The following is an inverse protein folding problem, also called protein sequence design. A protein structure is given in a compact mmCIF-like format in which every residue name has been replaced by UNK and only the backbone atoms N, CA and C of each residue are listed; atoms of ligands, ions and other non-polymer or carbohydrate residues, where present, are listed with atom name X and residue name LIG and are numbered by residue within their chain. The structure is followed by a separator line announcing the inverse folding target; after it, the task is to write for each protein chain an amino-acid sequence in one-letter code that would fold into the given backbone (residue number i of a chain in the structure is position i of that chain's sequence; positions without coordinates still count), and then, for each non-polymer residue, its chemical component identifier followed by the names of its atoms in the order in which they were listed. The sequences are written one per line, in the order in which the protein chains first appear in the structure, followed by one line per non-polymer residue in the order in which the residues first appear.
data_IF_750845187303
#
_entry.id   IF_750845187303
#
_cell.length_a   1.000
_cell.length_b   1.000
_cell.length_c   1.000
_cell.angle_alpha   90.00
_cell.angle_beta   90.00
_cell.angle_gamma   90.00
#
_symmetry.space_group_name_H-M   'P 1'
#
loop_
_entity.id
_entity.type
_entity.pdbx_description
1 polymer ?
#
# COMPACT_ATOMS: atom_id res chain seq x y z
N UNK A 1 7.44 -5.75 -19.43
CA UNK A 1 7.71 -5.35 -18.71
C UNK A 1 7.11 -4.90 -17.14
N UNK A 2 7.55 -5.69 -16.53
CA UNK A 2 7.13 -5.33 -14.87
C UNK A 2 7.68 -4.15 -14.59
N UNK A 3 6.43 -3.10 -14.03
CA UNK A 3 7.13 -1.60 -14.37
C UNK A 3 7.89 -1.35 -13.31
N UNK A 4 9.18 -0.71 -12.56
CA UNK A 4 9.35 -0.41 -11.24
C UNK A 4 8.45 0.07 -10.31
N UNK A 5 7.62 0.51 -10.41
CA UNK A 5 6.35 0.74 -9.29
C UNK A 5 5.79 -0.84 -8.89
N UNK A 6 6.14 -2.13 -9.60
CA UNK A 6 5.60 -3.22 -8.99
C UNK A 6 6.92 -3.50 -7.82
N UNK A 7 8.23 -3.10 -8.02
CA UNK A 7 8.89 -3.44 -7.12
C UNK A 7 8.37 -2.43 -5.83
N UNK A 8 8.34 -1.59 -5.62
CA UNK A 8 8.43 -0.67 -4.48
C UNK A 8 6.67 -1.09 -3.74
N UNK A 9 5.97 -1.72 -4.59
CA UNK A 9 4.62 -2.12 -3.65
C UNK A 9 5.08 -3.05 -3.05
N UNK A 10 5.85 -4.21 -3.85
CA UNK A 10 5.88 -5.36 -2.87
C UNK A 10 7.04 -4.84 -1.77
N UNK A 11 7.60 -3.98 -1.93
CA UNK A 11 8.44 -3.35 -0.16
C UNK A 11 7.33 -2.93 0.11
N UNK A 12 6.30 -1.84 0.09
CA UNK A 12 5.28 -1.43 1.46
C UNK A 12 4.64 -2.93 1.83
N UNK A 13 3.83 -3.64 0.82
CA UNK A 13 3.65 -5.03 1.08
C UNK A 13 4.18 -5.71 2.24
N UNK A 14 5.42 -6.09 1.98
CA UNK A 14 6.25 -6.49 3.02
C UNK A 14 6.21 -5.92 4.36
N UNK A 15 6.57 -4.64 4.45
CA UNK A 15 6.51 -3.80 5.74
C UNK A 15 5.54 -4.47 6.20
N UNK A 16 4.14 -3.86 5.71
CA UNK A 16 2.74 -4.48 6.14
C UNK A 16 2.63 -5.96 6.88
N UNK A 17 3.02 -7.00 6.04
CA UNK A 17 2.95 -8.17 6.47
C UNK A 17 4.06 -8.67 7.38
N UNK A 18 5.53 -7.94 7.82
CA UNK A 18 5.87 -7.74 8.99
C UNK A 18 5.21 -7.33 9.95
N UNK A 19 4.44 -6.12 10.10
CA UNK A 19 4.09 -5.66 10.81
C UNK A 19 2.80 -6.65 11.59
N UNK A 20 2.01 -7.05 10.56
CA UNK A 20 1.43 -8.30 10.99
C UNK A 20 1.76 -9.35 12.02
N UNK A 21 2.90 -10.00 11.33
CA UNK A 21 3.65 -11.29 12.29
C UNK A 21 4.18 -10.15 13.73
N UNK A 22 3.95 -9.22 13.76
CA UNK A 22 4.78 -8.54 15.77
C UNK A 22 3.97 -8.17 15.82
N UNK A 23 2.69 -7.95 15.26
CA UNK A 23 1.43 -7.81 16.08
C UNK A 23 0.10 -8.59 15.55
N UNK A 24 0.01 -9.50 15.81
CA UNK A 24 -1.24 -10.39 15.03
C UNK A 24 -2.76 -9.83 15.41
N UNK A 25 -2.26 -9.04 16.62
CA UNK A 25 -3.56 -8.77 17.29
C UNK A 25 -4.05 -7.73 16.39
N UNK A 26 -3.11 -6.65 15.77
CA UNK A 26 -3.72 -5.29 15.01
C UNK A 26 -4.36 -5.65 13.91
N UNK A 27 -4.33 -6.48 13.12
CA UNK A 27 -4.83 -6.46 11.64
C UNK A 27 -5.47 -8.00 11.81
N UNK A 28 -6.95 -7.69 11.00
CA UNK A 28 -7.71 -8.73 10.89
C UNK A 28 -7.37 -9.50 9.39
N UNK A 29 -7.34 -8.87 8.18
CA UNK A 29 -6.81 -8.87 7.08
C UNK A 29 -6.23 -8.18 6.25
N UNK A 30 -4.87 -8.88 5.45
CA UNK A 30 -4.35 -7.58 4.67
C UNK A 30 -4.69 -8.04 3.07
N UNK A 31 -4.62 -6.87 2.05
CA UNK A 31 -4.92 -7.31 0.51
C UNK A 31 -4.21 -6.48 -0.09
N UNK A 32 -3.34 -7.15 -0.86
CA UNK A 32 -2.51 -6.31 -1.85
C UNK A 32 -3.12 -6.34 -3.12
N UNK A 33 -2.89 -5.24 -4.11
CA UNK A 33 -3.64 -5.51 -5.67
C UNK A 33 -5.47 -5.44 -5.15
N UNK A 34 -5.49 -4.46 -4.51
CA UNK A 34 -6.37 -4.32 -4.00
C UNK A 34 -7.95 -3.92 -4.81
N UNK A 35 -7.91 -4.18 -6.27
CA UNK A 35 -8.69 -3.50 -7.10
C UNK A 35 -10.26 -3.44 -7.01
N UNK A 36 -10.82 -3.68 -5.69
CA UNK A 36 -12.56 -3.95 -5.75
C UNK A 36 -12.79 -2.58 -4.86
N UNK A 37 -11.43 -2.13 -4.16
CA UNK A 37 -12.17 -0.68 -2.99
C UNK A 37 -12.17 0.70 -3.72
N UNK A 38 -11.89 0.37 -5.14
CA UNK A 38 -12.40 1.76 -6.28
C UNK A 38 -10.78 2.48 -6.93
N UNK A 39 -10.73 4.11 -7.18
CA UNK A 39 -9.60 4.09 -7.73
C UNK A 39 -8.35 4.23 -6.21
N UNK A 40 -8.29 3.68 -5.47
CA UNK A 40 -7.54 3.39 -4.24
C UNK A 40 -7.24 2.21 -3.76
N UNK A 41 -6.65 1.10 -3.63
CA UNK A 41 -5.36 1.45 -3.55
C UNK A 41 -4.05 0.15 -3.82
N UNK A 42 -3.01 0.60 -3.31
CA UNK A 42 -2.42 -0.82 -3.57
C UNK A 42 -1.74 -1.30 -2.89
N UNK A 43 -2.53 -0.87 -1.92
CA UNK A 43 -2.26 -2.19 -0.46
C UNK A 43 -3.85 -1.96 0.65
N UNK A 44 -4.10 -2.91 0.86
CA UNK A 44 -5.39 -2.39 1.87
C UNK A 44 -5.30 -3.03 3.30
N UNK A 45 -5.70 -2.94 4.40
CA UNK A 45 -5.34 -3.52 5.53
C UNK A 45 -6.19 -2.88 6.79
N UNK A 46 -7.52 -3.98 7.03
CA UNK A 46 -8.65 -3.96 8.30
C UNK A 46 -7.77 -3.99 9.38
N UNK A 47 -8.23 -3.60 10.39
CA UNK A 47 -7.51 -3.30 11.74
C UNK A 47 -9.01 -3.71 12.75
N UNK A 48 -8.06 -4.63 13.72
CA UNK A 48 -8.98 -4.98 14.67
C UNK A 48 -10.48 -4.73 15.19
N UNK A 49 -9.78 -3.16 15.29
CA UNK A 49 -10.88 -2.17 15.68
C UNK A 49 -11.86 -1.65 15.00
N UNK A 50 -11.88 -1.83 13.81
CA UNK A 50 -12.92 -1.67 12.35
C UNK A 50 -12.29 -0.70 11.66
N UNK A 51 -10.73 -0.23 11.56
CA UNK A 51 -10.28 0.85 10.92
C UNK A 51 -9.74 0.20 9.58
N UNK A 52 -10.07 1.20 8.30
CA UNK A 52 -9.53 0.27 7.33
C UNK A 52 -8.43 1.46 6.93
N UNK A 53 -7.10 1.01 7.03
CA UNK A 53 -5.70 1.79 6.43
C UNK A 53 -5.78 1.07 4.76
N UNK A 54 -5.59 1.95 3.94
CA UNK A 54 -5.69 2.21 2.48
C UNK A 54 -4.23 2.96 1.79
N UNK A 55 -3.76 2.23 1.45
CA UNK A 55 -2.14 2.99 0.85
C UNK A 55 -2.15 2.62 -0.24
N UNK A 56 -2.07 3.72 -1.27
CA UNK A 56 -1.44 4.22 -2.59
C UNK A 56 0.07 4.53 -2.44
N UNK A 57 0.64 3.59 -3.41
CA UNK A 57 2.09 3.78 -4.03
C UNK A 57 2.63 4.46 -5.30
N UNK A 58 2.86 5.28 -5.12
CA UNK A 58 2.66 6.22 -6.26
C UNK A 58 4.82 5.96 -6.87
N UNK A 59 4.89 5.58 -7.76
CA UNK A 59 6.66 5.64 -8.24
C UNK A 59 6.42 6.67 -9.27
N UNK A 60 7.19 7.47 -8.90
CA UNK A 60 7.93 8.48 -9.94
C UNK A 60 9.04 8.62 -10.19
N UNK A 61 9.61 8.04 -11.24
CA UNK A 61 10.85 8.33 -12.35
C UNK A 61 11.94 9.33 -12.29
N UNK A 62 11.33 10.67 -12.19
CA UNK A 62 11.49 11.75 -11.89
C UNK A 62 11.17 12.71 -10.88
N UNK A 63 11.46 12.55 -9.41
CA UNK A 63 10.48 13.02 -8.29
C UNK A 63 10.44 14.58 -8.34
N UNK A 64 11.44 14.82 -8.64
CA UNK A 64 11.52 16.49 -9.31
C UNK A 64 10.42 17.47 -9.94
N UNK A 65 9.83 16.85 -10.78
CA UNK A 65 8.62 17.39 -11.15
C UNK A 65 7.23 17.12 -10.52
N UNK A 66 7.14 16.76 -9.48
CA UNK A 66 6.06 16.50 -8.60
C UNK A 66 5.23 17.10 -8.04
N UNK A 67 5.97 18.32 -8.23
CA UNK A 67 5.87 19.54 -7.53
C UNK A 67 4.96 20.67 -8.35
N UNK A 68 4.32 20.34 -9.23
CA UNK A 68 3.97 21.61 -10.57
C UNK A 68 2.02 21.57 -9.94
N UNK A 69 2.45 22.73 -8.60
CA UNK A 69 1.28 23.83 -8.09
C UNK A 69 1.16 24.94 -9.06
N UNK A 70 -0.14 25.24 -9.89
CA UNK A 70 -0.57 26.11 -10.72
C UNK A 70 -1.72 26.57 -9.58
#
# INVERSE_FOLDING_TARGET
MRRLGDDYQDVVALDLLMSMLEDPGRYEWAQVEADGFGYLDDVVALRHDGAVEATQVKYSAHPEEADGGA
#
